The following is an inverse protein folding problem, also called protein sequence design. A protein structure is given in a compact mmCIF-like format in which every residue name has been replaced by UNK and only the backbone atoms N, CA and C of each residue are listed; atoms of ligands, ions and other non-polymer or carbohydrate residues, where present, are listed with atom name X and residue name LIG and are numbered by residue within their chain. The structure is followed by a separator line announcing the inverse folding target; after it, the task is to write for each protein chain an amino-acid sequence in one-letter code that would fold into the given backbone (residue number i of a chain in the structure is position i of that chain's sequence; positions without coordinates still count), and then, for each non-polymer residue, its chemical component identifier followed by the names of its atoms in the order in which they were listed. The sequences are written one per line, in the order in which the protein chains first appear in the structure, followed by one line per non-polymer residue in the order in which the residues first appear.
data_IF_061758914417
#
_entry.id   IF_061758914417
#
_cell.length_a   1.000
_cell.length_b   1.000
_cell.length_c   1.000
_cell.angle_alpha   90.00
_cell.angle_beta   90.00
_cell.angle_gamma   90.00
#
_symmetry.space_group_name_H-M   'P 1'
#
loop_
_entity.id
_entity.type
_entity.pdbx_description
1 polymer ?
#
# COMPACT_ATOMS: atom_id res chain seq x y z
N UNK A 1 37.11 26.64 22.27
CA UNK A 1 36.14 25.04 22.05
C UNK A 1 35.23 25.06 22.95
N UNK A 2 34.16 25.51 23.21
CA UNK A 2 33.08 24.83 23.57
C UNK A 2 31.97 24.97 23.02
N UNK A 3 31.69 25.39 21.95
CA UNK A 3 30.18 25.05 21.01
C UNK A 3 30.31 24.01 20.05
N UNK A 4 31.02 22.93 20.10
CA UNK A 4 31.12 21.97 18.96
C UNK A 4 30.19 20.78 19.82
N UNK A 5 30.09 21.03 21.26
CA UNK A 5 29.82 19.85 21.70
C UNK A 5 28.04 19.44 21.77
N UNK A 6 27.72 20.94 22.01
CA UNK A 6 26.88 21.60 22.51
C UNK A 6 25.35 20.60 20.98
N UNK A 7 26.18 21.12 20.03
CA UNK A 7 24.97 20.66 18.39
C UNK A 7 25.42 19.65 17.94
N UNK A 8 26.38 18.69 18.99
CA UNK A 8 26.49 17.16 18.34
C UNK A 8 25.14 16.82 19.43
N UNK A 9 25.14 17.17 20.39
CA UNK A 9 24.01 16.12 21.44
C UNK A 9 22.70 16.58 21.20
N UNK A 10 22.13 17.72 20.68
CA UNK A 10 20.89 18.16 19.70
C UNK A 10 21.04 17.58 18.36
N UNK A 11 21.73 17.24 17.66
CA UNK A 11 21.18 16.02 16.43
C UNK A 11 21.16 14.89 16.85
N UNK A 12 21.80 14.19 17.93
CA UNK A 12 21.96 12.65 18.62
C UNK A 12 20.13 12.85 19.12
N UNK A 13 19.78 13.59 19.92
CA UNK A 13 18.77 13.79 20.50
C UNK A 13 17.40 13.78 19.47
N UNK A 14 17.77 14.59 18.08
CA UNK A 14 16.95 14.64 17.44
C UNK A 14 16.54 13.24 16.24
N UNK A 15 17.34 12.83 16.01
CA UNK A 15 17.35 11.61 15.41
C UNK A 15 17.29 9.88 15.96
N UNK A 16 16.69 10.32 17.38
CA UNK A 16 16.04 9.24 18.43
C UNK A 16 15.21 9.31 18.77
N UNK A 17 14.59 10.42 18.46
CA UNK A 17 13.28 10.43 19.08
C UNK A 17 12.53 10.33 17.61
N UNK A 18 13.09 9.89 16.05
CA UNK A 18 12.75 10.02 14.51
C UNK A 18 12.28 8.17 14.48
N UNK A 19 13.75 7.47 15.45
CA UNK A 19 13.45 5.96 15.16
C UNK A 19 12.45 5.40 15.39
N UNK A 20 11.61 6.24 16.26
CA UNK A 20 10.06 5.78 17.10
C UNK A 20 8.96 6.15 16.59
N UNK A 21 8.72 7.29 15.83
CA UNK A 21 7.64 7.45 15.64
C UNK A 21 6.88 6.75 14.65
N UNK A 22 5.43 6.82 14.32
CA UNK A 22 4.74 6.06 13.58
C UNK A 22 4.65 7.14 12.56
N UNK A 23 4.70 6.07 11.31
CA UNK A 23 4.51 7.06 9.68
C UNK A 23 3.25 7.96 10.09
N UNK A 24 3.29 9.02 9.49
CA UNK A 24 2.57 10.00 8.50
C UNK A 24 1.17 9.61 8.40
N UNK A 25 1.08 8.62 7.86
CA UNK A 25 0.06 8.11 6.87
C UNK A 25 -0.88 7.32 7.95
N UNK A 26 -0.07 6.95 9.19
CA UNK A 26 -0.75 5.95 10.44
C UNK A 26 -1.41 7.11 11.16
N UNK A 27 -0.07 8.51 11.73
CA UNK A 27 -0.97 8.92 12.60
C UNK A 27 -2.12 10.24 12.17
N UNK A 28 -2.22 9.92 10.73
CA UNK A 28 -3.40 10.70 9.97
C UNK A 28 -4.70 10.58 9.91
N UNK A 29 -4.11 8.62 10.33
CA UNK A 29 -5.68 7.68 9.73
C UNK A 29 -6.80 7.86 10.60
N UNK A 30 -8.48 8.49 9.53
CA UNK A 30 -9.40 9.00 10.42
C UNK A 30 -9.53 7.63 11.31
N UNK A 31 -10.70 7.72 12.56
CA UNK A 31 -10.92 7.01 13.37
C UNK A 31 -12.91 6.73 13.38
N UNK A 32 -12.87 7.86 12.66
CA UNK A 32 -14.61 8.32 12.11
C UNK A 32 -15.32 8.35 10.51
N UNK A 33 -16.51 8.01 10.19
CA UNK A 33 -16.46 8.49 9.19
C UNK A 33 -16.76 9.96 8.99
N UNK A 34 -17.23 10.47 10.01
CA UNK A 34 -17.04 11.95 9.26
C UNK A 34 -15.56 12.59 8.29
N UNK A 35 -14.68 12.04 9.51
CA UNK A 35 -13.34 12.45 8.87
C UNK A 35 -12.67 11.74 7.77
N UNK A 36 -13.26 10.59 7.21
CA UNK A 36 -13.32 9.93 6.19
C UNK A 36 -13.30 10.74 4.56
N UNK A 37 -12.15 10.90 4.41
CA UNK A 37 -12.43 11.52 2.66
C UNK A 37 -12.59 10.39 1.83
N UNK A 38 -13.21 11.56 0.44
CA UNK A 38 -13.38 10.30 -0.57
C UNK A 38 -14.79 9.53 -0.15
N UNK A 39 -14.84 8.59 -1.31
CA UNK A 39 -15.70 7.87 -1.36
C UNK A 39 -17.39 8.01 -1.22
N UNK A 40 -17.39 8.97 -1.39
CA UNK A 40 -18.67 9.93 -1.24
C UNK A 40 -20.39 8.72 -1.69
N UNK A 41 -19.60 7.92 -3.29
CA UNK A 41 -20.61 7.09 -3.59
C UNK A 41 -21.08 5.50 -2.69
N UNK A 42 -19.83 5.54 -1.43
CA UNK A 42 -20.02 4.24 -0.67
C UNK A 42 -20.48 4.91 0.92
N UNK A 43 -20.07 6.01 1.11
CA UNK A 43 -20.55 6.78 2.64
C UNK A 43 -21.07 7.76 2.67
N UNK A 44 -21.05 8.65 1.73
CA UNK A 44 -21.98 9.75 1.36
C UNK A 44 -23.71 9.40 2.21
N UNK A 45 -23.98 10.85 1.97
CA UNK A 45 -25.13 10.88 2.45
C UNK A 45 -26.48 9.86 2.04
N UNK A 46 -27.27 8.81 2.30
CA UNK A 46 -27.86 8.37 1.42
C UNK A 46 -27.41 6.94 0.73
N UNK A 47 -25.77 6.92 0.95
CA UNK A 47 -25.25 5.83 0.65
C UNK A 47 -25.59 3.81 1.59
N UNK A 48 -25.50 3.55 0.46
CA UNK A 48 -25.50 2.09 1.31
C UNK A 48 -25.38 1.40 2.45
N UNK A 49 -23.50 1.82 2.31
CA UNK A 49 -22.94 1.71 4.06
C UNK A 49 -23.19 2.70 4.93
N UNK A 50 -23.53 3.92 4.85
CA UNK A 50 -24.25 4.65 5.69
C UNK A 50 -25.29 4.29 6.13
N UNK A 51 -26.63 3.89 5.38
CA UNK A 51 -27.37 3.23 5.51
C UNK A 51 -27.32 1.71 6.46
N UNK A 52 -26.67 1.06 5.94
CA UNK A 52 -26.51 -0.01 6.76
C UNK A 52 -25.80 -0.07 8.31
N UNK A 53 -24.94 0.94 8.33
CA UNK A 53 -24.53 1.58 9.84
C UNK A 53 -25.64 2.25 10.84
N UNK A 54 -26.38 2.96 10.26
CA UNK A 54 -27.61 3.24 11.14
C UNK A 54 -28.26 1.88 11.10
N UNK A 55 -28.57 1.27 10.64
CA UNK A 55 -29.58 0.12 10.95
C UNK A 55 -28.57 -0.71 11.73
N UNK A 56 -27.90 -0.76 12.24
CA UNK A 56 -27.09 -1.62 13.04
C UNK A 56 -26.28 -2.89 12.49
N UNK A 57 -26.70 -2.91 11.26
CA UNK A 57 -26.81 -4.04 10.35
C UNK A 57 -25.60 -4.32 9.08
N UNK A 58 -24.85 -4.81 9.27
CA UNK A 58 -23.66 -4.78 8.22
C UNK A 58 -23.46 -6.13 7.44
N UNK A 59 -23.91 -6.26 5.93
CA UNK A 59 -23.35 -7.87 5.89
C UNK A 59 -21.86 -8.38 5.50
N UNK A 60 -21.61 -9.69 4.97
CA UNK A 60 -20.28 -9.12 4.55
C UNK A 60 -19.67 -8.51 3.53
N UNK A 61 -18.65 -7.90 2.75
CA UNK A 61 -18.17 -7.21 2.09
C UNK A 61 -16.54 -7.39 1.75
N UNK A 62 -16.58 -7.52 0.15
CA UNK A 62 -15.66 -7.46 0.12
C UNK A 62 -14.95 -6.08 -0.60
N UNK A 63 -14.07 -5.21 -0.18
CA UNK A 63 -13.33 -4.09 -0.41
C UNK A 63 -12.42 -3.86 -1.56
N UNK A 64 -13.08 -3.62 -2.73
CA UNK A 64 -12.01 -3.42 -3.85
C UNK A 64 -11.85 -2.16 -4.50
N UNK A 65 -10.02 -1.85 -4.78
CA UNK A 65 -9.75 -0.78 -4.90
C UNK A 65 -8.39 -0.79 -5.27
N UNK A 66 -7.50 -0.02 -5.95
CA UNK A 66 -6.29 0.36 -5.55
C UNK A 66 -5.65 0.50 -4.68
N UNK A 67 -4.35 0.67 -4.09
CA UNK A 67 -3.54 0.94 -2.55
C UNK A 67 -3.63 2.38 -2.13
N UNK A 68 -3.74 2.56 -0.94
CA UNK A 68 -3.71 3.38 -0.09
C UNK A 68 -5.31 4.47 -0.49
N UNK A 69 -5.97 3.86 -1.04
CA UNK A 69 -7.84 4.19 -0.93
C UNK A 69 -8.55 4.41 0.20
N UNK A 70 -8.30 4.11 1.59
CA UNK A 70 -8.88 3.62 2.25
C UNK A 70 -9.34 2.76 2.73
N UNK A 71 -9.25 1.41 2.17
CA UNK A 71 -9.65 0.54 2.11
C UNK A 71 -9.80 -0.34 3.80
N UNK A 72 -8.51 -0.38 4.33
CA UNK A 72 -7.81 -1.23 5.56
C UNK A 72 -9.19 0.27 6.76
N UNK A 73 -8.72 1.61 6.62
CA UNK A 73 -9.38 2.42 7.41
C UNK A 73 -10.63 2.54 7.25
N UNK A 74 -11.80 2.16 6.18
CA UNK A 74 -12.90 2.14 6.28
C UNK A 74 -13.15 0.95 7.23
N UNK A 75 -12.53 -0.21 6.94
CA UNK A 75 -12.64 -1.56 7.84
C UNK A 75 -12.73 -1.25 9.07
N UNK A 76 -11.83 -0.59 9.64
CA UNK A 76 -11.74 0.17 11.23
C UNK A 76 -13.04 0.98 11.47
N UNK A 77 -12.95 2.05 10.99
CA UNK A 77 -14.51 2.93 11.18
C UNK A 77 -15.94 2.43 11.10
N UNK A 78 -15.67 1.39 10.21
CA UNK A 78 -17.10 0.00 10.32
C UNK A 78 -17.32 -0.38 11.23
N UNK A 79 -16.54 -0.84 11.83
CA UNK A 79 -16.29 -1.86 13.42
C UNK A 79 -16.37 -0.73 14.71
N UNK A 80 -15.61 0.14 14.21
CA UNK A 80 -16.12 0.97 15.61
C UNK A 80 -17.32 1.20 15.79
N UNK A 81 -18.05 2.35 14.93
CA UNK A 81 -18.80 3.07 14.49
C UNK A 81 -20.06 1.64 15.24
N UNK A 82 -19.88 0.20 14.36
CA UNK A 82 -20.64 -0.38 14.79
C UNK A 82 -20.61 -1.07 16.48
N UNK A 83 -20.12 -0.71 17.19
CA UNK A 83 -19.28 -1.18 18.36
C UNK A 83 -18.82 -2.66 18.33
N UNK A 84 -18.16 -3.31 17.08
CA UNK A 84 -18.33 -4.40 17.26
C UNK A 84 -16.74 -4.92 17.14
N UNK A 85 -16.43 -6.31 18.05
CA UNK A 85 -14.81 -6.76 17.83
C UNK A 85 -14.35 -6.78 16.13
N UNK A 86 -13.11 -6.40 16.61
CA UNK A 86 -12.42 -6.45 15.37
C UNK A 86 -11.52 -6.87 14.90
N UNK A 87 -11.40 -8.12 14.11
CA UNK A 87 -9.66 -9.25 14.06
C UNK A 87 -9.34 -8.65 12.74
N UNK A 88 -8.32 -8.79 12.58
CA UNK A 88 -7.62 -8.43 11.45
C UNK A 88 -6.62 -9.23 11.15
N UNK A 89 -6.82 -10.27 10.07
CA UNK A 89 -5.67 -11.23 9.48
C UNK A 89 -4.51 -10.12 8.02
N UNK A 90 -3.57 -10.52 8.18
CA UNK A 90 -3.18 -10.36 6.72
C UNK A 90 -2.72 -11.77 5.95
N UNK A 91 -3.21 -11.67 4.50
CA UNK A 91 -3.45 -12.94 4.03
C UNK A 91 -1.75 -13.45 3.82
N UNK A 92 -0.72 -12.56 4.02
CA UNK A 92 0.44 -12.17 3.51
C UNK A 92 1.02 -13.73 4.77
N UNK A 93 0.64 -13.52 5.75
CA UNK A 93 1.45 -13.67 7.19
C UNK A 93 0.72 -15.12 7.49
N UNK A 94 -0.79 -14.82 7.50
CA UNK A 94 -1.99 -16.00 8.24
C UNK A 94 -2.10 -17.22 7.40
N UNK A 95 -1.53 -18.13 8.21
CA UNK A 95 -2.13 -20.12 7.78
C UNK A 95 -3.50 -19.89 7.96
N UNK A 96 -3.73 -21.03 7.57
CA UNK A 96 -5.57 -21.90 7.82
C UNK A 96 -5.71 -22.02 8.85
N UNK A 97 -4.84 -22.52 10.15
CA UNK A 97 -4.56 -22.32 11.30
C UNK A 97 -4.93 -20.76 11.90
N UNK A 98 -4.66 -19.80 11.55
CA UNK A 98 -4.74 -18.82 12.05
C UNK A 98 -6.03 -18.00 11.90
N UNK A 99 -6.77 -18.62 10.98
CA UNK A 99 -8.38 -18.50 10.14
C UNK A 99 -9.33 -18.78 11.49
N UNK A 100 -9.18 -20.13 11.33
CA UNK A 100 -9.77 -21.11 12.41
C UNK A 100 -9.54 -20.77 13.49
N UNK A 101 -8.79 -20.93 14.43
CA UNK A 101 -8.61 -20.30 15.82
C UNK A 101 -8.99 -18.58 16.09
N UNK A 102 -8.98 -18.41 14.94
CA UNK A 102 -9.87 -16.62 14.82
C UNK A 102 -11.70 -17.20 15.09
N UNK A 103 -11.65 -18.03 14.26
CA UNK A 103 -13.37 -18.35 14.14
C UNK A 103 -13.99 -18.94 15.45
N UNK A 104 -12.58 -19.61 16.63
CA UNK A 104 -13.51 -20.48 17.23
C UNK A 104 -13.57 -19.49 18.31
N UNK A 105 -12.62 -18.36 18.59
CA UNK A 105 -12.45 -17.44 19.40
C UNK A 105 -13.94 -16.56 18.45
N UNK A 106 -14.30 -16.25 18.10
CA UNK A 106 -15.68 -15.40 17.57
C UNK A 106 -16.48 -16.66 18.05
N UNK A 107 -16.86 -18.29 17.64
CA UNK A 107 -17.95 -18.95 18.65
C UNK A 107 -17.80 -18.69 19.98
N UNK A 108 -16.98 -18.40 20.34
CA UNK A 108 -16.61 -18.65 21.94
C UNK A 108 -17.32 -17.15 22.61
N UNK A 109 -16.85 -16.19 22.17
CA UNK A 109 -17.76 -14.68 22.42
C UNK A 109 -19.43 -14.83 22.01
N UNK A 110 -20.06 -15.69 21.27
CA UNK A 110 -21.27 -15.82 21.31
C UNK A 110 -22.00 -16.34 22.27
N UNK A 111 -21.55 -17.09 22.46
CA UNK A 111 -22.09 -17.71 23.85
C UNK A 111 -22.17 -16.69 25.16
N UNK A 112 -21.07 -16.01 25.06
CA UNK A 112 -21.67 -14.78 25.94
C UNK A 112 -22.66 -13.51 25.49
N UNK A 113 -23.43 -13.82 24.72
CA UNK A 113 -24.26 -12.91 23.90
C UNK A 113 -23.51 -11.62 23.52
N UNK A 114 -22.35 -11.43 22.73
CA UNK A 114 -21.29 -10.36 22.40
C UNK A 114 -21.86 -9.89 20.78
N UNK A 115 -22.23 -9.12 20.35
CA UNK A 115 -22.33 -8.97 18.98
C UNK A 115 -21.02 -9.71 17.66
N UNK A 116 -21.44 -10.59 16.85
CA UNK A 116 -20.33 -11.19 16.23
C UNK A 116 -19.82 -10.18 15.73
N UNK A 117 -18.52 -10.40 15.98
CA UNK A 117 -16.80 -9.85 15.51
C UNK A 117 -16.98 -9.84 13.54
N UNK A 118 -16.13 -8.62 13.69
CA UNK A 118 -15.74 -7.98 11.98
C UNK A 118 -14.57 -9.21 12.05
N UNK A 119 -14.52 -9.67 10.94
CA UNK A 119 -12.91 -9.67 10.48
C UNK A 119 -12.58 -9.72 9.30
N UNK A 120 -11.63 -8.93 9.70
CA UNK A 120 -11.01 -8.14 8.76
C UNK A 120 -9.90 -8.97 7.60
N UNK A 121 -10.04 -9.34 6.64
CA UNK A 121 -8.86 -9.91 5.69
C UNK A 121 -8.23 -8.97 4.98
N UNK A 122 -7.09 -8.20 4.76
CA UNK A 122 -6.18 -7.77 4.12
C UNK A 122 -5.55 -8.63 3.06
N UNK A 123 -5.47 -8.12 1.47
CA UNK A 123 -5.15 -8.88 0.99
C UNK A 123 -5.39 -10.28 0.41
N UNK A 124 -6.90 -10.32 0.80
CA UNK A 124 -7.91 -11.85 0.63
C UNK A 124 -7.36 -12.76 -0.82
N UNK A 125 -7.10 -11.85 -1.84
CA UNK A 125 -6.95 -12.58 -2.98
C UNK A 125 -5.60 -13.47 -2.90
N UNK A 126 -4.72 -13.13 -2.15
CA UNK A 126 -3.76 -14.17 -1.49
C UNK A 126 -3.99 -15.25 -1.10
N UNK A 127 -4.84 -15.35 -0.12
CA UNK A 127 -5.15 -16.74 0.61
C UNK A 127 -5.76 -17.92 -0.69
N UNK A 128 -5.23 -18.73 -0.37
CA UNK A 128 -5.47 -20.09 -1.09
C UNK A 128 -7.05 -20.79 -1.46
N UNK A 129 -7.24 -21.44 -1.78
CA UNK A 129 -8.56 -21.68 -2.16
C UNK A 129 -9.13 -22.23 -0.91
N UNK A 130 -8.23 -23.51 -0.15
CA UNK A 130 -8.71 -23.61 1.28
C UNK A 130 -8.51 -23.34 2.33
N UNK A 131 -7.82 -21.74 2.16
CA UNK A 131 -8.20 -20.62 3.49
C UNK A 131 -9.34 -19.59 3.20
N UNK A 132 -9.58 -19.58 1.74
CA UNK A 132 -10.97 -19.06 1.75
C UNK A 132 -12.82 -19.98 2.44
N UNK A 133 -12.17 -21.52 1.54
CA UNK A 133 -13.15 -22.17 2.19
C UNK A 133 -13.48 -21.96 3.60
N UNK A 134 -12.42 -22.01 4.65
CA UNK A 134 -12.86 -22.08 6.17
C UNK A 134 -13.33 -21.11 6.51
N UNK A 135 -13.15 -19.78 5.49
CA UNK A 135 -14.25 -18.86 6.24
C UNK A 135 -15.70 -19.32 6.06
N UNK A 136 -16.41 -19.99 4.78
CA UNK A 136 -17.53 -20.43 4.47
C UNK A 136 -18.75 -20.52 5.73
N UNK A 137 -18.24 -21.52 6.51
CA UNK A 137 -19.00 -22.24 7.27
C UNK A 137 -19.43 -20.54 8.61
N UNK A 138 -18.40 -20.13 8.95
CA UNK A 138 -18.10 -18.98 9.62
C UNK A 138 -18.89 -17.93 9.30
N UNK A 139 -19.00 -17.48 7.88
CA UNK A 139 -20.17 -16.43 7.34
C UNK A 139 -21.29 -16.79 7.33
N UNK A 140 -21.31 -18.16 6.83
CA UNK A 140 -23.17 -18.55 6.55
C UNK A 140 -23.76 -18.60 7.54
N UNK A 141 -23.13 -19.11 9.04
CA UNK A 141 -23.93 -18.94 10.21
C UNK A 141 -24.03 -18.03 11.25
N UNK A 142 -23.27 -16.89 10.50
CA UNK A 142 -23.05 -15.58 10.90
C UNK A 142 -22.31 -15.41 12.04
N UNK A 143 -21.60 -16.25 12.55
CA UNK A 143 -20.44 -16.47 13.37
C UNK A 143 -19.71 -15.11 13.43
N UNK A 144 -19.23 -14.72 12.33
CA UNK A 144 -18.50 -13.70 11.98
C UNK A 144 -18.96 -13.17 11.13
N UNK A 145 -19.01 -10.90 11.19
CA UNK A 145 -19.36 -10.78 9.52
C UNK A 145 -17.30 -10.84 8.53
N UNK A 146 -18.02 -10.85 7.75
CA UNK A 146 -16.15 -10.73 6.63
C UNK A 146 -16.60 -9.55 6.27
N UNK A 147 -15.04 -8.74 6.10
CA UNK A 147 -14.88 -7.97 5.69
C UNK A 147 -12.86 -8.13 4.56
N UNK A 148 -13.48 -8.05 3.26
CA UNK A 148 -12.18 -8.42 2.71
C UNK A 148 -11.43 -7.42 1.62
N UNK A 149 -10.42 -7.25 2.12
CA UNK A 149 -9.71 -6.13 1.02
C UNK A 149 -8.78 -6.66 0.16
N UNK A 150 -9.16 -6.18 -0.83
CA UNK A 150 -7.85 -6.70 -2.36
C UNK A 150 -7.65 -6.08 -3.36
N UNK A 151 -7.12 -5.90 -3.99
CA UNK A 151 -5.85 -5.07 -4.99
C UNK A 151 -6.46 -5.29 -6.16
N UNK A 152 -6.84 -6.73 -6.15
CA UNK A 152 -6.84 -7.53 -7.50
C UNK A 152 -8.73 -7.79 -7.61
N UNK A 153 -8.69 -8.42 -9.10
CA UNK A 153 -10.39 -8.02 -9.45
C UNK A 153 -11.20 -9.53 -8.90
N UNK A 154 -11.55 -9.24 -7.37
CA UNK A 154 -12.60 -10.07 -6.61
C UNK A 154 -12.94 -11.46 -7.17
N UNK A 155 -13.70 -10.72 -8.70
CA UNK A 155 -14.26 -11.91 -9.80
C UNK A 155 -13.37 -13.61 -10.05
N UNK A 156 -11.81 -13.04 -10.08
CA UNK A 156 -10.96 -14.39 -10.61
C UNK A 156 -10.41 -14.63 -9.21
N UNK A 157 -10.18 -14.23 -8.23
CA UNK A 157 -9.25 -13.99 -7.14
C UNK A 157 -10.30 -14.74 -5.58
N UNK A 158 -11.08 -14.34 -5.51
CA UNK A 158 -12.55 -14.64 -4.42
C UNK A 158 -12.81 -16.06 -5.44
N UNK A 159 -13.22 -17.05 -4.46
CA UNK A 159 -14.03 -18.37 -4.37
C UNK A 159 -15.28 -17.90 -4.96
N UNK A 160 -16.04 -18.62 -5.84
CA UNK A 160 -18.05 -17.93 -5.81
C UNK A 160 -18.61 -17.87 -5.20
N UNK A 161 -18.18 -19.17 -3.99
CA UNK A 161 -18.84 -19.57 -3.07
C UNK A 161 -18.86 -18.30 -1.49
N UNK A 162 -17.87 -17.82 -1.85
CA UNK A 162 -17.79 -16.68 -0.79
C UNK A 162 -18.39 -15.52 -1.59
N UNK A 163 -18.30 -15.36 -2.98
CA UNK A 163 -18.43 -13.84 -3.55
C UNK A 163 -19.81 -13.90 -3.28
N UNK A 164 -20.96 -15.16 -3.31
CA UNK A 164 -21.90 -15.38 -3.27
C UNK A 164 -22.41 -14.73 -1.94
N UNK A 165 -21.79 -14.68 -1.24
CA UNK A 165 -21.98 -14.32 0.59
C UNK A 165 -21.66 -12.91 0.80
N UNK A 166 -21.26 -12.00 -0.09
CA UNK A 166 -20.77 -10.74 -0.04
C UNK A 166 -20.84 -9.75 -1.00
N UNK A 167 -20.88 -8.71 -0.55
CA UNK A 167 -21.14 -7.75 -2.02
C UNK A 167 -20.06 -6.78 -1.65
N UNK A 168 -20.24 -6.31 -3.30
CA UNK A 168 -18.53 -6.06 -3.29
C UNK A 168 -18.92 -4.54 -3.72
N UNK A 169 -17.59 -3.64 -3.12
CA UNK A 169 -17.91 -2.47 -3.44
C UNK A 169 -16.26 -1.90 -3.66
N UNK A 170 -16.72 -1.06 -4.32
CA UNK A 170 -15.14 -0.60 -5.07
C UNK A 170 -15.16 0.78 -5.04
N UNK A 171 -13.94 0.69 -4.47
CA UNK A 171 -13.23 1.82 -3.93
C UNK A 171 -12.25 2.90 -4.80
N UNK A 172 -12.55 3.65 -5.20
CA UNK A 172 -11.89 4.72 -6.02
C UNK A 172 -10.21 5.68 -5.58
N UNK A 173 -9.90 5.56 -6.83
CA UNK A 173 -8.51 6.79 -6.54
C UNK A 173 -9.22 7.91 -5.77
N UNK A 174 -8.08 8.81 -4.76
CA UNK A 174 -9.00 10.20 -4.17
C UNK A 174 -8.49 10.90 -5.25
N UNK A 175 -9.64 12.03 -5.10
CA UNK A 175 -9.61 13.41 -6.55
C UNK A 175 -8.42 14.20 -5.69
N UNK A 176 -8.10 15.08 -6.63
CA UNK A 176 -7.09 16.18 -7.00
C UNK A 176 -7.58 17.25 -5.07
N UNK A 177 -8.79 17.84 -5.38
CA UNK A 177 -9.40 17.90 -3.91
C UNK A 177 -9.15 17.57 -3.03
N UNK A 178 -9.75 16.53 -2.66
CA UNK A 178 -9.32 15.15 -1.60
C UNK A 178 -7.93 15.11 -0.73
N UNK A 179 -7.22 15.28 -2.41
CA UNK A 179 -5.61 15.22 -1.64
C UNK A 179 -5.03 16.45 -1.28
N UNK A 180 -5.41 17.52 -1.65
CA UNK A 180 -5.26 18.85 -1.20
C UNK A 180 -5.61 18.88 0.03
N UNK A 181 -7.10 18.47 0.55
CA UNK A 181 -7.59 18.73 1.74
C UNK A 181 -6.92 17.63 2.57
N UNK A 182 -6.15 16.70 2.35
CA UNK A 182 -5.34 15.76 3.38
C UNK A 182 -3.88 16.29 3.89
N UNK A 183 -3.76 17.45 2.36
CA UNK A 183 -2.25 17.85 3.07
C UNK A 183 -2.19 19.18 4.13
N UNK A 184 -3.32 19.92 3.80
CA UNK A 184 -4.24 20.86 4.71
C UNK A 184 -4.45 20.16 6.36
N UNK A 185 -4.69 19.24 6.32
CA UNK A 185 -5.20 18.68 7.38
C UNK A 185 -4.01 18.12 8.18
N UNK A 186 -3.38 17.35 7.16
CA UNK A 186 -2.17 16.80 8.12
C UNK A 186 -1.13 18.10 8.52
N UNK A 187 -0.72 19.53 7.87
CA UNK A 187 -0.09 19.96 8.62
C UNK A 187 -0.80 20.93 9.84
N UNK A 188 -2.20 20.93 9.61
CA UNK A 188 -3.00 21.61 10.79
C UNK A 188 -2.78 20.48 12.34
N UNK A 189 -3.25 19.36 11.63
CA UNK A 189 -3.74 18.16 13.26
C UNK A 189 -2.61 17.39 13.66
N UNK A 190 -1.50 17.34 12.70
CA UNK A 190 -0.14 16.10 12.73
C UNK A 190 0.50 17.05 14.06
N UNK A 191 0.92 16.61 14.78
CA UNK A 191 1.75 17.00 15.99
C UNK A 191 3.11 17.79 15.91
N UNK A 192 3.84 16.71 14.76
CA UNK A 192 5.06 17.28 13.96
C UNK A 192 5.18 18.02 13.35
N UNK A 193 4.21 18.13 12.53
CA UNK A 193 4.18 19.47 11.05
C UNK A 193 3.38 20.82 11.52
N UNK A 194 2.45 20.43 12.37
CA UNK A 194 1.55 21.83 13.14
C UNK A 194 2.59 23.02 13.23
N UNK A 195 3.46 22.85 13.72
CA UNK A 195 4.64 23.75 13.96
C UNK A 195 5.83 24.33 13.27
N UNK A 196 5.11 23.36 11.65
CA UNK A 196 6.70 23.76 10.71
C UNK A 196 5.20 24.89 9.89
N UNK A 197 6.42 25.63 9.29
CA UNK A 197 6.13 26.89 8.33
C UNK A 197 6.67 26.13 6.73
N UNK A 198 5.50 25.50 6.56
CA UNK A 198 5.31 25.31 5.08
C UNK A 198 4.64 25.70 3.76
N UNK A 199 5.29 26.02 3.25
CA UNK A 199 4.67 26.81 1.92
C UNK A 199 4.89 26.69 0.87
N UNK A 200 3.52 26.03 0.10
CA UNK A 200 3.60 25.31 -1.49
C UNK A 200 3.45 26.55 -2.42
N UNK A 201 4.33 26.41 -3.46
CA UNK A 201 4.62 26.63 -4.39
C UNK A 201 3.99 26.35 -5.84
N UNK A 202 3.99 25.20 -5.39
CA UNK A 202 3.31 24.58 -6.32
C UNK A 202 2.79 22.94 -5.94
N UNK A 203 1.52 22.33 -6.20
CA UNK A 203 1.45 21.00 -6.10
C UNK A 203 1.52 20.22 -6.88
N UNK A 204 1.81 20.47 -8.03
CA UNK A 204 1.96 19.58 -9.46
C UNK A 204 2.53 17.96 -9.39
N UNK A 205 3.42 18.33 -9.04
CA UNK A 205 4.79 17.29 -8.69
C UNK A 205 3.90 15.98 -7.44
N UNK A 206 3.76 16.51 -6.14
CA UNK A 206 3.54 15.58 -5.46
C UNK A 206 2.03 15.21 -5.86
N UNK A 207 0.90 15.96 -5.99
CA UNK A 207 -0.18 15.13 -6.71
C UNK A 207 -0.19 14.22 -7.86
N UNK A 208 0.72 14.48 -8.81
CA UNK A 208 1.02 13.74 -9.91
C UNK A 208 1.87 11.84 -9.53
N UNK A 209 2.70 12.64 -8.16
CA UNK A 209 3.55 11.15 -7.44
C UNK A 209 3.18 10.05 -6.84
N UNK A 210 1.83 11.15 -6.02
CA UNK A 210 0.87 10.38 -5.39
C UNK A 210 0.11 9.59 -6.08
N UNK A 211 -0.42 9.68 -7.15
CA UNK A 211 -1.24 9.20 -7.61
C UNK A 211 -2.74 8.87 -7.33
N UNK A 212 -3.08 9.56 -6.81
CA UNK A 212 -4.72 9.76 -5.39
C UNK A 212 -4.35 8.43 -4.40
N UNK A 213 -2.86 7.93 -4.28
CA UNK A 213 -2.98 6.88 -3.14
C UNK A 213 -2.44 7.91 -1.55
N UNK A 214 -3.40 8.09 -0.70
CA UNK A 214 -3.48 8.66 0.62
C UNK A 214 -2.12 8.45 1.39
N UNK A 215 -1.85 7.22 1.28
CA UNK A 215 -0.62 6.46 2.10
C UNK A 215 0.57 7.12 1.11
N UNK A 216 0.86 7.19 -0.10
CA UNK A 216 2.07 7.71 -0.42
C UNK A 216 1.85 9.02 -0.83
N UNK A 217 1.01 9.76 -0.43
CA UNK A 217 0.95 11.38 -0.32
C UNK A 217 1.63 11.66 0.93
N UNK A 218 0.87 11.12 2.13
CA UNK A 218 1.80 11.11 3.46
C UNK A 218 2.78 10.71 3.46
N UNK A 219 3.39 9.90 3.11
CA UNK A 219 5.25 9.71 2.59
C UNK A 219 6.12 11.03 2.18
N UNK A 220 5.28 10.83 1.03
CA UNK A 220 5.75 12.24 0.66
C UNK A 220 6.21 13.66 1.06
N UNK A 221 4.59 14.06 1.60
CA UNK A 221 4.55 14.95 2.94
C UNK A 221 5.78 14.83 3.91
N UNK A 222 5.88 13.80 4.73
CA UNK A 222 6.88 13.61 5.74
C UNK A 222 7.91 13.50 5.37
N UNK A 223 8.84 12.76 3.82
CA UNK A 223 9.77 12.94 3.42
C UNK A 223 10.26 14.07 2.95
N UNK A 224 9.31 14.99 2.53
CA UNK A 224 9.71 16.68 2.42
C UNK A 224 9.90 17.53 3.22
N UNK A 225 9.30 17.37 4.25
CA UNK A 225 8.75 18.24 5.72
C UNK A 225 10.37 18.05 6.50
N UNK A 226 11.09 16.74 6.14
CA UNK A 226 12.15 16.35 7.26
C UNK A 226 13.44 16.51 6.21
N UNK A 227 13.31 16.70 5.07
CA UNK A 227 14.69 16.71 4.09
C UNK A 227 15.12 18.11 3.41
N UNK A 228 13.68 19.08 3.12
CA UNK A 228 13.67 19.75 2.66
C UNK A 228 14.74 21.31 3.18
N UNK A 229 15.54 21.64 2.59
CA UNK A 229 16.13 22.75 2.73
C UNK A 229 15.17 23.98 3.92
N UNK A 230 15.54 24.42 5.26
CA UNK A 230 14.48 25.25 5.88
C UNK A 230 15.67 27.17 5.74
N UNK A 231 14.82 27.60 5.16
CA UNK A 231 15.41 29.03 4.78
C UNK A 231 14.38 29.69 5.56
N UNK A 232 15.14 30.24 6.74
CA UNK A 232 14.63 31.68 7.40
C UNK A 232 13.32 31.16 7.98
N UNK A 233 13.51 29.79 8.76
CA UNK A 233 12.05 29.19 9.34
C UNK A 233 10.68 28.50 8.91
N UNK A 234 11.12 28.67 7.36
CA UNK A 234 9.87 28.40 6.40
C UNK A 234 10.43 27.08 5.64
N UNK A 235 9.57 26.37 5.10
CA UNK A 235 10.26 24.99 3.84
C UNK A 235 8.94 25.65 2.43
N UNK A 236 10.04 26.44 1.63
CA UNK A 236 9.53 26.03 0.55
C UNK A 236 9.28 25.20 -0.63
N UNK A 237 8.27 24.87 -0.73
CA UNK A 237 8.09 23.19 -1.30
C UNK A 237 7.72 23.82 -2.89
N UNK A 238 8.58 23.50 -3.99
CA UNK A 238 7.83 23.49 -5.41
C UNK A 238 8.42 22.37 -6.62
N UNK A 239 7.82 22.35 -7.31
CA UNK A 239 8.24 20.98 -8.30
C UNK A 239 9.34 20.41 -8.42
N UNK A 240 10.17 21.14 -8.67
CA UNK A 240 11.64 21.09 -8.41
C UNK A 240 12.16 20.16 -7.29
N UNK A 241 12.25 20.48 -6.35
CA UNK A 241 12.23 20.30 -5.19
C UNK A 241 11.74 18.77 -4.74
N UNK A 242 10.66 18.79 -5.06
CA UNK A 242 9.51 17.17 -5.20
C UNK A 242 10.21 16.56 -5.50
N UNK A 243 10.79 16.68 -6.69
CA UNK A 243 11.22 15.67 -8.02
C UNK A 243 12.52 15.28 -7.97
N UNK A 244 13.58 16.50 -7.22
CA UNK A 244 14.60 15.90 -6.89
C UNK A 244 15.06 15.20 -4.97
N UNK A 245 14.37 15.82 -4.18
CA UNK A 245 14.00 14.66 -3.27
C UNK A 245 13.42 13.22 -3.67
N UNK A 246 12.17 13.03 -4.27
CA UNK A 246 11.88 11.85 -4.49
C UNK A 246 12.91 11.43 -5.23
N UNK A 247 13.33 11.43 -6.45
CA UNK A 247 14.74 10.96 -7.14
C UNK A 247 16.08 10.87 -6.29
N UNK A 248 16.66 11.19 -5.52
CA UNK A 248 17.58 10.98 -4.46
C UNK A 248 17.09 9.57 -4.07
N UNK A 249 15.48 9.71 -3.31
CA UNK A 249 15.26 8.33 -2.33
C UNK A 249 15.14 7.20 -2.93
N UNK A 250 14.33 7.38 -4.22
CA UNK A 250 14.56 6.07 -5.41
C UNK A 250 16.01 5.51 -5.34
N UNK A 251 16.75 5.98 -5.70
CA UNK A 251 18.49 5.86 -5.70
C UNK A 251 18.53 5.16 -4.41
N UNK A 252 18.48 5.51 -3.01
CA UNK A 252 18.43 5.42 -1.88
C UNK A 252 17.46 3.95 -1.48
N UNK A 253 16.28 3.88 -1.87
CA UNK A 253 15.53 2.87 -1.25
C UNK A 253 15.40 1.17 -1.87
N UNK A 254 16.22 1.77 -3.16
CA UNK A 254 16.93 0.13 -4.22
C UNK A 254 17.56 -0.31 -3.70
N UNK A 255 18.29 -0.24 -2.23
CA UNK A 255 19.01 -0.88 -1.49
C UNK A 255 18.16 -2.34 -0.20
N UNK A 256 16.88 -1.70 -0.07
CA UNK A 256 16.14 -2.42 0.37
C UNK A 256 14.65 -3.73 -0.15
N UNK A 257 15.23 -3.42 -1.24
CA UNK A 257 13.94 -5.36 -1.65
C UNK A 257 12.95 -5.15 -2.42
N UNK A 258 11.95 -4.23 -2.37
CA UNK A 258 10.87 -3.83 -2.89
C UNK A 258 10.60 -3.90 -3.92
N UNK A 259 11.43 -2.63 -4.45
CA UNK A 259 11.55 -1.90 -5.70
C UNK A 259 12.00 -3.28 -6.87
N UNK A 260 12.80 -3.46 -6.28
CA UNK A 260 13.90 -4.75 -6.71
C UNK A 260 12.97 -5.86 -7.72
N UNK A 261 12.15 -6.16 -7.09
CA UNK A 261 10.92 -6.96 -7.57
C UNK A 261 9.76 -6.49 -8.94
N UNK A 262 9.47 -5.10 -8.06
CA UNK A 262 8.86 -4.11 -8.98
C UNK A 262 9.39 -4.04 -10.47
N UNK A 263 10.82 -3.71 -10.36
CA UNK A 263 11.06 -2.86 -11.47
C UNK A 263 11.92 -3.80 -12.78
N UNK A 264 12.51 -5.32 -11.91
CA UNK A 264 12.35 -6.81 -12.95
C UNK A 264 11.29 -7.00 -13.63
N UNK A 265 9.98 -7.00 -12.87
CA UNK A 265 8.25 -7.17 -13.24
C UNK A 265 8.31 -6.13 -14.39
N UNK A 266 8.45 -5.00 -13.93
CA UNK A 266 8.45 -3.89 -15.29
C UNK A 266 9.58 -4.45 -16.58
N UNK A 267 10.16 -4.44 -15.90
CA UNK A 267 11.56 -5.00 -17.39
C UNK A 267 10.74 -6.48 -18.39
N UNK A 268 10.55 -7.64 -17.55
CA UNK A 268 9.94 -9.02 -17.83
C UNK A 268 8.70 -8.48 -18.75
N UNK A 269 7.95 -7.43 -18.20
CA UNK A 269 6.60 -6.99 -19.05
C UNK A 269 6.99 -6.13 -20.32
N UNK A 270 7.87 -5.25 -20.09
CA UNK A 270 8.37 -4.82 -21.42
C UNK A 270 8.40 -5.80 -22.54
N UNK A 271 9.52 -6.84 -22.22
CA UNK A 271 9.78 -7.74 -22.84
C UNK A 271 8.56 -8.68 -23.18
N UNK A 272 7.95 -9.25 -23.34
CA UNK A 272 6.90 -9.34 -23.09
C UNK A 272 5.80 -8.71 -24.22
N UNK A 273 4.99 -7.64 -23.29
CA UNK A 273 4.74 -6.65 -24.64
C UNK A 273 5.15 -5.96 -25.89
N UNK A 274 6.55 -7.04 -26.35
CA UNK A 274 7.46 -6.35 -27.22
C UNK A 274 7.48 -4.55 -27.31
N UNK A 275 8.10 -4.22 -26.43
CA UNK A 275 8.29 -2.73 -25.97
C UNK A 275 9.46 -3.10 -25.97
N UNK A 276 10.31 -2.51 -26.59
CA UNK A 276 11.98 -2.66 -26.56
C UNK A 276 12.56 -1.11 -26.09
N UNK A 277 12.15 0.07 -26.11
CA UNK A 277 12.23 1.11 -25.61
C UNK A 277 11.82 1.00 -23.92
N UNK A 278 10.59 0.68 -23.25
CA UNK A 278 10.48 0.54 -22.01
C UNK A 278 11.60 -0.75 -21.60
N UNK A 279 11.69 -2.00 -22.33
CA UNK A 279 12.74 -2.80 -21.72
C UNK A 279 14.14 -2.27 -21.50
N UNK A 280 14.47 -1.41 -22.71
CA UNK A 280 16.33 -0.75 -22.21
C UNK A 280 15.71 0.11 -21.22
N UNK A 281 14.62 0.95 -20.98
CA UNK A 281 14.61 1.88 -20.05
C UNK A 281 14.90 1.11 -18.77
N UNK A 282 13.86 0.02 -18.15
CA UNK A 282 14.33 -0.25 -16.96
C UNK A 282 15.19 -1.86 -17.02
N UNK A 283 16.07 -1.65 -18.15
CA UNK A 283 17.28 -2.32 -17.83
C UNK A 283 17.92 -1.20 -17.48
N UNK A 284 18.50 -0.22 -17.88
CA UNK A 284 19.71 0.60 -17.25
C UNK A 284 19.04 1.51 -15.97
N UNK A 285 17.62 1.57 -15.42
CA UNK A 285 16.97 1.63 -14.45
C UNK A 285 17.71 0.38 -12.98
N UNK A 286 17.59 -0.61 -13.78
CA UNK A 286 18.08 -1.55 -12.82
C UNK A 286 19.86 -1.58 -12.94
N UNK A 287 20.88 -1.42 -13.51
CA UNK A 287 22.05 -0.91 -13.55
C UNK A 287 21.88 0.22 -12.51
N UNK A 288 21.82 1.37 -12.35
CA UNK A 288 21.96 2.62 -12.06
C UNK A 288 21.25 2.37 -11.05
N UNK A 289 20.55 2.02 -10.93
CA UNK A 289 20.09 1.48 -9.17
C UNK A 289 20.94 0.02 -8.47
N UNK A 290 21.85 0.05 -9.04
CA UNK A 290 23.24 -0.69 -8.22
C UNK A 290 22.85 -2.47 -8.13
N UNK A 291 21.53 -2.85 -9.23
CA UNK A 291 21.44 -4.41 -9.19
C UNK A 291 22.31 -5.33 -9.76
N UNK A 292 22.34 -6.55 -9.26
CA UNK A 292 22.67 -7.54 -9.69
C UNK A 292 23.06 -7.86 -11.19
N UNK A 293 23.95 -7.41 -12.00
CA UNK A 293 24.11 -7.57 -13.48
C UNK A 293 24.03 -9.14 -13.75
N UNK A 294 24.54 -10.21 -12.90
CA UNK A 294 23.76 -11.70 -13.01
C UNK A 294 22.27 -12.14 -12.67
N UNK A 295 21.81 -11.25 -11.61
CA UNK A 295 20.45 -11.71 -11.44
C UNK A 295 19.24 -10.96 -12.67
N UNK A 296 19.84 -9.65 -13.16
CA UNK A 296 19.09 -9.13 -14.77
C UNK A 296 19.57 -10.39 -15.47
N UNK A 297 20.94 -10.72 -15.88
CA UNK A 297 20.94 -11.98 -16.91
C UNK A 297 20.01 -13.15 -16.73
N UNK A 298 19.82 -13.67 -15.40
CA UNK A 298 19.29 -14.52 -15.43
C UNK A 298 17.73 -14.80 -15.72
N UNK A 299 17.23 -13.30 -15.21
CA UNK A 299 15.90 -12.98 -15.64
C UNK A 299 15.33 -12.46 -17.58
N UNK A 300 16.68 -12.55 -17.68
CA UNK A 300 16.73 -12.72 -19.30
C UNK A 300 16.17 -13.66 -20.31
N UNK A 301 17.33 -14.97 -18.79
CA UNK A 301 17.02 -16.72 -19.78
C UNK A 301 15.97 -16.78 -19.23
N UNK A 302 15.13 -16.45 -18.27
CA UNK A 302 14.04 -17.18 -17.96
C UNK A 302 13.07 -16.49 -18.98
N UNK A 303 12.95 -15.60 -19.27
CA UNK A 303 11.79 -14.76 -20.29
C UNK A 303 12.28 -15.55 -21.54
N UNK A 304 13.08 -15.53 -21.67
CA UNK A 304 14.12 -16.54 -23.43
C UNK A 304 12.79 -17.77 -23.11
N UNK A 305 13.34 -18.47 -22.55
CA UNK A 305 12.52 -19.66 -21.73
C UNK A 305 11.27 -19.96 -22.00
N UNK A 306 10.86 -18.86 -21.22
CA UNK A 306 9.00 -19.23 -20.59
C UNK A 306 8.42 -18.21 -21.51
N UNK A 307 9.00 -17.34 -21.97
CA UNK A 307 7.64 -16.41 -22.54
C UNK A 307 8.18 -16.65 -23.93
N UNK A 308 9.37 -16.34 -24.78
CA UNK A 308 9.51 -16.64 -25.82
C UNK A 308 9.29 -17.77 -26.54
N UNK A 309 10.22 -18.89 -25.99
CA UNK A 309 10.10 -20.37 -25.90
C UNK A 309 10.50 -20.70 -27.41
N UNK A 310 9.36 -21.70 -27.67
CA UNK A 310 9.85 -22.26 -28.62
C UNK A 310 9.37 -21.35 -30.55
N UNK A 311 8.92 -19.96 -30.17
CA UNK A 311 8.85 -19.10 -31.14
C UNK A 311 10.14 -18.49 -32.07
N UNK A 312 10.77 -18.22 -31.13
CA UNK A 312 12.76 -18.05 -31.63
C UNK A 312 13.68 -18.54 -30.86
N UNK A 313 14.02 -20.02 -31.14
CA UNK A 313 14.40 -20.75 -30.44
C UNK A 313 16.30 -20.35 -30.07
N UNK A 314 16.83 -18.70 -30.68
CA UNK A 314 17.58 -18.15 -30.39
C UNK A 314 17.43 -17.42 -29.30
N UNK A 315 16.42 -16.92 -29.18
CA UNK A 315 16.12 -16.11 -27.70
C UNK A 315 16.73 -17.12 -26.79
N UNK A 316 16.68 -17.93 -26.38
CA UNK A 316 17.42 -18.74 -25.34
C UNK A 316 19.08 -18.79 -25.37
N UNK A 317 18.85 -19.05 -26.49
CA UNK A 317 20.88 -19.35 -26.74
C UNK A 317 21.30 -17.75 -26.66
N UNK A 318 21.07 -17.02 -27.02
CA UNK A 318 21.65 -15.39 -27.25
C UNK A 318 21.46 -15.34 -25.54
N UNK A 319 20.30 -15.35 -24.51
CA UNK A 319 19.89 -15.24 -23.24
C UNK A 319 21.45 -15.78 -22.50
N UNK A 320 21.46 -16.81 -22.64
CA UNK A 320 22.48 -18.09 -22.10
C UNK A 320 24.05 -17.46 -22.35
N UNK A 321 23.85 -17.21 -23.43
CA UNK A 321 25.39 -16.71 -24.00
C UNK A 321 25.79 -15.24 -23.21
N UNK A 322 24.54 -14.68 -23.35
CA UNK A 322 25.06 -13.15 -21.92
C UNK A 322 25.09 -13.58 -21.21
N UNK A 323 24.60 -14.53 -20.29
CA UNK A 323 24.77 -14.65 -19.08
C UNK A 323 25.79 -15.40 -18.62
N UNK A 324 26.48 -15.82 -19.47
CA UNK A 324 27.78 -16.96 -18.99
C UNK A 324 28.75 -15.86 -19.61
N UNK A 325 28.60 -14.51 -20.53
CA UNK A 325 29.43 -13.53 -20.40
C UNK A 325 29.80 -12.49 -19.91
N UNK A 326 28.56 -12.37 -18.65
CA UNK A 326 28.50 -11.79 -17.47
C UNK A 326 29.25 -12.21 -16.15
N UNK A 327 28.83 -13.58 -16.33
CA UNK A 327 29.75 -14.43 -15.16
C UNK A 327 31.10 -14.30 -15.61
N UNK A 328 31.25 -13.99 -17.12
CA UNK A 328 32.96 -14.34 -17.07
C UNK A 328 33.72 -13.11 -16.83
N UNK A 329 33.44 -11.89 -17.38
CA UNK A 329 33.48 -10.37 -16.85
C UNK A 329 33.37 -10.03 -15.76
N UNK A 330 31.75 -10.26 -14.74
CA UNK A 330 32.09 -9.86 -13.44
C UNK A 330 30.53 -8.98 -13.64
#
# INVERSE_FOLDING_TARGET
IPDFCDNFHAYCDFDTKRTNMQPLAERMRPTRLADYLGQEHLVGEGSVLRQALAAGFLPSIILWGPPGVGKTTLANILATELGRPFYSLSAIAAGVKDVRDTIQKAEQQRFFNRPNPILFIDEIHRFSKSQQDALLGAVEKGVITLMGATTENPSFEVIPALLSRCQVYVLKLLETDQLLQLIQEALHKDEYLRDKKVRFESYDAMLHYSGGDARKLYNILELLTSQAPNVNGEIVVDDALVTNILQQHITAYDKGGEQHYDVASAFIKSIRGSDPNAAVYWLARMIEGGEEVKFIARRMVIAAAEDVGLANPNALLMATTAFQAVQAVG
#
